data_IF_894511993101
#
_entry.id   IF_894511993101
#
_cell.length_a   1.000
_cell.length_b   1.000
_cell.length_c   1.000
_cell.angle_alpha   90.00
_cell.angle_beta   90.00
_cell.angle_gamma   90.00
#
_symmetry.space_group_name_H-M   'P 1'
#
loop_
_entity.id
_entity.type
_entity.pdbx_description
1 polymer ?
#
# COMPACT_ATOMS: atom_id res chain seq x y z
N UNK A 1 -9.03 22.53 8.74
CA UNK A 1 -8.80 21.54 9.47
C UNK A 1 -7.59 22.07 10.41
N UNK A 2 -8.28 21.47 11.88
CA UNK A 2 -7.10 21.44 12.86
C UNK A 2 -5.54 20.53 12.83
N UNK A 3 -4.68 21.06 13.03
CA UNK A 3 -3.45 20.32 13.58
C UNK A 3 -3.87 19.50 15.02
N UNK A 4 -4.00 18.16 14.82
CA UNK A 4 -3.56 17.74 15.84
C UNK A 4 -2.24 16.84 16.22
N UNK A 5 -2.23 17.26 17.67
CA UNK A 5 -0.72 16.96 18.19
C UNK A 5 -0.75 15.84 19.58
N UNK A 6 -0.21 14.60 19.77
CA UNK A 6 -0.59 13.83 20.46
C UNK A 6 1.25 13.34 20.42
N UNK A 7 1.52 13.91 22.00
CA UNK A 7 2.77 13.65 22.54
C UNK A 7 2.88 13.05 23.60
N UNK A 8 3.74 12.26 24.35
CA UNK A 8 4.08 11.52 25.52
C UNK A 8 4.48 12.55 26.43
N UNK A 9 5.25 13.78 25.69
CA UNK A 9 6.08 14.73 26.67
C UNK A 9 5.47 15.18 27.87
N UNK A 10 4.27 15.22 28.40
CA UNK A 10 3.73 15.75 29.70
C UNK A 10 3.15 14.67 30.05
N UNK A 11 3.58 13.16 30.22
CA UNK A 11 3.00 11.95 30.08
C UNK A 11 3.93 11.57 31.50
N UNK A 12 3.14 11.59 31.96
CA UNK A 12 4.67 10.10 33.20
C UNK A 12 4.61 8.55 32.40
N UNK A 13 5.97 8.54 33.35
CA UNK A 13 6.61 7.32 32.60
C UNK A 13 5.78 6.36 32.29
N UNK A 14 5.00 5.73 33.58
CA UNK A 14 4.43 4.53 33.34
C UNK A 14 2.98 4.56 32.65
N UNK A 15 2.44 5.87 31.66
CA UNK A 15 1.74 5.69 31.35
C UNK A 15 2.11 6.09 29.35
N UNK A 16 3.32 6.24 29.83
CA UNK A 16 4.00 6.60 27.93
C UNK A 16 3.35 5.33 27.36
N UNK A 17 3.81 4.08 27.50
CA UNK A 17 3.53 2.79 26.68
C UNK A 17 1.50 2.58 26.49
N UNK A 18 1.03 2.95 27.34
CA UNK A 18 -0.48 2.63 26.80
C UNK A 18 -0.91 3.91 25.91
N UNK A 19 -0.74 4.82 26.04
CA UNK A 19 -0.78 6.20 25.42
C UNK A 19 -0.09 5.93 24.05
N UNK A 20 0.97 5.56 23.89
CA UNK A 20 1.90 5.42 22.64
C UNK A 20 1.02 4.10 21.75
N UNK A 21 0.71 2.77 22.42
CA UNK A 21 0.05 1.96 21.70
C UNK A 21 -1.25 2.77 20.87
N UNK A 22 -2.10 3.42 21.89
CA UNK A 22 -3.58 3.91 21.49
C UNK A 22 -2.90 5.08 19.85
N UNK A 23 -2.36 5.64 20.25
CA UNK A 23 -1.92 6.74 19.12
C UNK A 23 -1.66 5.70 18.00
N UNK A 24 -0.68 4.81 18.20
CA UNK A 24 -0.40 4.07 16.75
C UNK A 24 -1.51 3.32 16.38
N UNK A 25 -2.53 2.71 17.09
CA UNK A 25 -3.77 1.70 16.60
C UNK A 25 -4.63 2.68 16.00
N UNK A 26 -4.68 3.76 16.64
CA UNK A 26 -5.58 4.91 16.36
C UNK A 26 -5.12 5.57 14.42
N UNK A 27 -4.30 5.93 14.53
CA UNK A 27 -3.58 6.78 13.08
C UNK A 27 -2.80 5.66 12.15
N UNK A 28 -2.18 4.84 12.63
CA UNK A 28 -1.59 3.76 11.53
C UNK A 28 -1.82 2.58 11.57
N UNK A 29 -1.82 1.35 12.02
CA UNK A 29 -2.32 -0.08 12.03
C UNK A 29 -2.45 -0.74 13.64
N UNK A 30 -2.85 -1.97 13.40
CA UNK A 30 -2.62 -2.48 15.00
C UNK A 30 -1.59 -3.74 14.85
N UNK A 31 -0.14 -3.45 15.62
CA UNK A 31 0.53 -3.96 15.96
C UNK A 31 0.94 -4.58 17.09
N UNK A 32 2.07 -5.18 17.72
CA UNK A 32 2.75 -5.26 18.45
C UNK A 32 3.75 -4.14 18.49
N UNK A 33 3.92 -3.39 19.70
CA UNK A 33 5.03 -2.66 20.11
C UNK A 33 5.78 -2.98 21.04
N UNK A 34 6.82 -3.34 20.91
CA UNK A 34 7.96 -3.48 22.10
C UNK A 34 9.12 -1.86 22.05
N UNK A 35 9.04 -1.38 23.26
CA UNK A 35 9.50 -0.10 23.53
C UNK A 35 10.83 -0.81 24.41
N UNK A 36 11.62 -0.17 24.64
CA UNK A 36 12.75 -0.27 25.32
C UNK A 36 12.54 0.13 26.58
N UNK A 37 12.24 -1.30 27.71
CA UNK A 37 11.94 -1.29 28.88
C UNK A 37 12.74 -0.22 29.98
N UNK A 38 13.90 0.56 29.43
CA UNK A 38 14.69 1.25 30.64
C UNK A 38 14.85 2.79 30.09
N UNK A 39 14.46 3.20 28.42
CA UNK A 39 14.57 4.48 28.05
C UNK A 39 13.23 5.04 28.88
N UNK A 40 13.36 6.22 28.86
CA UNK A 40 12.30 7.32 29.39
C UNK A 40 11.37 7.77 27.62
N UNK A 41 10.94 6.83 27.46
CA UNK A 41 10.54 6.64 25.90
C UNK A 41 9.62 8.14 25.40
N UNK A 42 10.15 8.42 24.42
CA UNK A 42 9.70 10.08 23.65
C UNK A 42 9.17 9.51 22.29
N UNK A 43 7.79 10.17 22.34
CA UNK A 43 7.07 9.79 21.27
C UNK A 43 5.96 10.92 20.83
N UNK A 44 6.06 11.61 19.86
CA UNK A 44 5.21 12.53 19.16
C UNK A 44 4.69 12.37 17.84
N UNK A 45 3.65 12.84 17.22
CA UNK A 45 2.35 12.10 16.36
C UNK A 45 1.98 13.88 16.11
N UNK A 46 2.05 14.56 14.79
CA UNK A 46 1.59 15.17 14.41
C UNK A 46 0.97 15.34 12.92
N UNK A 47 -0.55 14.83 13.28
CA UNK A 47 -1.64 14.76 12.00
C UNK A 47 -2.06 16.18 11.34
N UNK A 48 -1.75 15.88 10.15
CA UNK A 48 -2.52 16.84 9.31
C UNK A 48 -3.19 15.98 7.83
N UNK A 49 -4.77 16.67 7.11
CA UNK A 49 -5.34 15.72 6.26
C UNK A 49 -5.53 16.35 5.29
N UNK A 50 -4.95 16.11 3.85
CA UNK A 50 -5.29 16.42 2.79
C UNK A 50 -6.28 15.18 1.97
N UNK A 51 -7.87 15.58 2.09
CA UNK A 51 -8.30 15.06 1.22
C UNK A 51 -8.91 13.15 1.73
N UNK A 52 -8.45 12.35 1.26
CA UNK A 52 -8.09 11.05 1.71
C UNK A 52 -6.80 10.30 2.26
N UNK A 53 -5.51 11.51 2.15
CA UNK A 53 -4.50 11.40 2.82
C UNK A 53 -4.31 11.87 4.29
N UNK A 54 -4.04 10.71 5.19
CA UNK A 54 -3.31 11.31 6.56
C UNK A 54 -1.86 11.33 6.48
N UNK A 55 -1.38 12.73 6.64
CA UNK A 55 -0.36 13.15 6.45
C UNK A 55 0.44 13.21 8.57
N UNK A 56 1.50 12.41 8.71
CA UNK A 56 1.44 12.47 9.95
C UNK A 56 3.70 12.81 9.85
N UNK A 57 3.90 13.48 11.26
CA UNK A 57 5.08 13.80 10.90
C UNK A 57 5.11 12.88 12.73
N UNK A 58 6.29 11.91 12.38
CA UNK A 58 6.35 11.02 13.30
C UNK A 58 7.57 11.32 14.28
N UNK A 59 7.73 11.08 15.32
CA UNK A 59 9.02 11.51 15.96
C UNK A 59 9.04 10.52 17.56
N UNK A 60 9.94 9.73 17.69
CA UNK A 60 9.82 8.81 18.53
C UNK A 60 11.49 8.37 18.75
N UNK A 61 11.43 7.85 20.08
CA UNK A 61 12.85 7.04 20.70
C UNK A 61 12.59 5.54 19.77
N UNK A 62 13.72 5.10 20.34
CA UNK A 62 13.73 3.63 19.85
C UNK A 62 12.64 2.84 20.16
N UNK A 63 12.55 1.95 19.26
CA UNK A 63 11.20 0.97 19.94
C UNK A 63 11.39 -0.04 18.11
N UNK A 64 10.25 -0.90 18.12
CA UNK A 64 9.78 -1.84 17.13
C UNK A 64 8.58 -2.32 17.18
N UNK A 65 7.78 -2.55 16.15
CA UNK A 65 6.63 -3.05 15.69
C UNK A 65 6.60 -4.11 14.96
N UNK A 66 5.66 -5.27 14.96
CA UNK A 66 5.11 -6.23 14.45
C UNK A 66 3.65 -6.01 13.88
N UNK A 67 3.71 -6.25 12.70
CA UNK A 67 2.15 -6.66 11.99
C UNK A 67 2.52 -8.17 11.85
N UNK A 68 1.16 -8.89 12.09
CA UNK A 68 0.80 -10.29 12.01
C UNK A 68 -0.58 -10.81 11.56
N UNK A 69 -0.57 -11.45 10.77
CA UNK A 69 -1.38 -11.61 10.26
C UNK A 69 -3.27 -11.29 10.81
N UNK A 70 -2.85 -11.99 12.46
CA UNK A 70 -4.28 -11.52 13.48
C UNK A 70 -4.51 -10.08 13.61
N UNK A 71 -3.62 -9.09 13.64
CA UNK A 71 -3.66 -7.88 13.48
C UNK A 71 -4.37 -6.91 12.12
N UNK A 72 -3.53 -7.45 11.10
CA UNK A 72 -4.82 -7.30 9.91
C UNK A 72 -6.12 -7.91 10.35
N UNK A 73 -6.51 -9.17 10.76
CA UNK A 73 -7.64 -9.75 10.43
C UNK A 73 -8.43 -9.05 11.41
N UNK A 74 -8.13 -7.92 12.45
CA UNK A 74 -9.14 -7.29 13.46
C UNK A 74 -9.38 -5.83 12.72
N UNK A 75 -8.15 -5.20 12.13
CA UNK A 75 -8.55 -3.37 11.50
C UNK A 75 -8.85 -3.84 10.47
N UNK A 76 -8.57 -4.69 9.60
CA UNK A 76 -8.87 -5.17 8.03
C UNK A 76 -8.16 -3.55 7.09
N UNK A 77 -7.00 -3.18 7.52
CA UNK A 77 -6.37 -1.96 6.67
C UNK A 77 -5.33 -2.34 6.07
N UNK A 78 -6.08 -1.99 4.78
CA UNK A 78 -4.89 -2.17 3.11
C UNK A 78 -4.15 -1.54 3.16
N UNK A 79 -4.63 -0.22 3.42
CA UNK A 79 -3.73 0.95 3.25
C UNK A 79 -2.30 1.20 2.98
N UNK A 80 -1.42 1.73 2.16
CA UNK A 80 0.10 1.85 2.10
C UNK A 80 0.45 3.02 3.28
N UNK A 81 1.64 3.50 3.70
CA UNK A 81 2.20 4.12 4.47
C UNK A 81 3.72 3.88 3.71
N UNK A 82 3.83 5.39 3.04
CA UNK A 82 4.66 6.41 2.55
C UNK A 82 5.77 6.39 3.89
N UNK A 83 7.07 6.29 3.98
CA UNK A 83 7.71 7.12 4.74
C UNK A 83 9.05 7.60 4.01
N UNK A 84 9.34 8.59 4.99
CA UNK A 84 10.38 9.68 4.36
C UNK A 84 11.05 10.03 5.69
N UNK A 85 12.31 9.69 5.80
CA UNK A 85 12.83 9.48 7.20
C UNK A 85 13.86 10.98 6.63
N UNK A 86 13.69 12.37 8.05
CA UNK A 86 14.27 13.32 8.17
C UNK A 86 15.45 12.91 8.86
N UNK A 87 15.43 12.68 10.07
CA UNK A 87 16.83 12.32 10.89
C UNK A 87 16.61 10.51 11.29
N UNK A 88 17.60 9.90 11.33
CA UNK A 88 17.73 8.20 12.04
C UNK A 88 17.32 7.54 10.94
N UNK A 89 17.08 6.43 11.24
CA UNK A 89 16.68 5.59 10.14
C UNK A 89 15.67 4.07 11.07
N UNK A 90 14.83 3.52 9.68
CA UNK A 90 14.20 2.24 10.00
C UNK A 90 14.60 1.50 9.06
N UNK A 91 14.15 -0.11 9.94
CA UNK A 91 14.74 -0.81 8.88
C UNK A 91 13.26 -1.46 8.78
N UNK A 92 13.03 -2.05 8.35
CA UNK A 92 11.74 -2.42 7.81
C UNK A 92 11.96 -3.78 7.00
N UNK A 93 11.14 -4.81 7.36
CA UNK A 93 10.92 -6.54 6.58
C UNK A 93 9.48 -6.55 6.37
N UNK A 94 9.54 -7.02 5.10
CA UNK A 94 8.06 -7.14 4.30
C UNK A 94 8.12 -8.29 3.02
N UNK A 95 7.03 -8.90 3.21
CA UNK A 95 7.00 -10.16 1.83
C UNK A 95 8.67 -10.53 1.64
N UNK A 96 9.40 -11.13 2.64
CA UNK A 96 10.75 -11.45 2.55
C UNK A 96 11.88 -10.66 2.44
N UNK A 97 11.63 -9.20 1.97
CA UNK A 97 12.70 -8.27 1.66
C UNK A 97 12.80 -7.46 3.06
N UNK A 98 13.69 -6.81 2.79
CA UNK A 98 14.23 -6.09 3.86
C UNK A 98 14.44 -4.52 3.49
N UNK A 99 14.43 -3.84 4.15
CA UNK A 99 15.11 -1.94 3.40
C UNK A 99 14.97 -1.24 4.54
N UNK A 100 16.66 -0.40 4.38
CA UNK A 100 16.78 0.63 5.13
C UNK A 100 16.36 1.77 4.81
N UNK A 101 15.05 2.38 5.36
CA UNK A 101 14.58 4.03 5.39
C UNK A 101 15.27 4.80 6.01
N UNK A 102 16.65 5.35 5.68
CA UNK A 102 17.13 6.55 6.22
C UNK A 102 16.55 8.11 5.04
N UNK A 103 17.52 8.91 6.02
CA UNK A 103 17.20 10.43 5.24
C UNK A 103 17.31 10.41 3.77
N UNK A 104 16.76 11.00 2.56
CA UNK A 104 16.58 11.21 1.34
C UNK A 104 16.66 9.39 0.54
N UNK A 105 15.88 9.24 1.33
CA UNK A 105 14.61 7.52 0.42
C UNK A 105 13.46 7.70 0.70
N UNK A 106 12.66 7.24 0.12
CA UNK A 106 11.44 7.05 0.27
C UNK A 106 11.31 5.45 0.60
N UNK A 107 10.37 5.13 1.25
CA UNK A 107 9.85 3.45 1.68
C UNK A 107 8.45 3.41 1.88
N UNK A 108 7.80 2.35 1.09
CA UNK A 108 6.47 1.75 1.03
C UNK A 108 6.45 0.66 2.37
N UNK A 109 5.26 0.57 2.79
CA UNK A 109 5.03 -0.78 3.58
C UNK A 109 3.47 -0.75 3.07
N UNK A 110 2.84 -2.21 3.27
CA UNK A 110 1.28 -2.30 3.16
C UNK A 110 0.64 -3.02 3.73
N UNK A 111 -0.39 -2.34 4.60
CA UNK A 111 -0.71 -2.61 5.90
C UNK A 111 -1.69 -3.64 5.82
N UNK A 112 -2.35 -4.43 4.73
CA UNK A 112 -2.71 -5.15 4.60
C UNK A 112 -1.78 -6.69 4.19
N UNK A 113 -0.62 -6.46 4.90
CA UNK A 113 0.29 -7.57 4.61
C UNK A 113 1.34 -7.54 5.72
N UNK A 114 1.91 -8.61 6.33
CA UNK A 114 2.42 -8.36 7.81
C UNK A 114 3.96 -7.86 7.14
N UNK A 115 4.24 -7.59 8.25
CA UNK A 115 5.57 -6.65 8.31
C UNK A 115 6.52 -6.28 9.95
N UNK A 116 7.79 -6.75 9.76
CA UNK A 116 8.18 -6.12 11.07
C UNK A 116 8.83 -4.54 10.56
N UNK A 117 9.30 -3.55 12.08
CA UNK A 117 9.72 -2.39 11.52
C UNK A 117 10.98 -2.55 12.85
N UNK A 118 12.19 -2.02 12.77
CA UNK A 118 12.89 -1.73 14.03
C UNK A 118 13.50 0.12 13.55
N UNK A 119 13.29 0.75 14.95
CA UNK A 119 14.14 1.92 14.72
C UNK A 119 14.95 1.68 16.32
N UNK A 120 16.45 1.86 15.53
CA UNK A 120 17.51 1.30 16.82
C UNK A 120 17.51 2.94 17.70
N UNK A 121 17.26 4.04 16.73
CA UNK A 121 17.85 5.45 17.18
C UNK A 121 16.69 6.39 17.21
N UNK A 122 16.46 7.64 18.20
CA UNK A 122 15.62 8.74 18.27
C UNK A 122 15.20 8.80 16.14
N UNK A 123 14.26 9.01 15.92
CA UNK A 123 13.63 9.09 14.49
C UNK A 123 13.22 10.29 14.14
N UNK A 124 13.18 11.35 13.20
CA UNK A 124 11.63 12.18 12.80
C UNK A 124 11.28 11.80 11.55
N UNK A 125 10.17 10.93 11.26
CA UNK A 125 9.81 10.49 9.97
C UNK A 125 9.15 11.15 9.39
N UNK A 126 8.44 11.81 7.81
CA UNK A 126 7.08 11.75 7.52
C UNK A 126 6.52 10.83 7.35
N UNK A 127 5.50 10.03 7.33
CA UNK A 127 4.73 9.32 7.20
C UNK A 127 2.98 10.15 6.60
N UNK A 128 3.03 9.35 5.54
CA UNK A 128 1.82 9.54 4.51
C UNK A 128 1.02 8.27 4.27
N UNK A 129 0.01 7.80 5.01
CA UNK A 129 -0.87 6.98 4.88
C UNK A 129 -2.09 7.51 3.78
N UNK A 130 -1.85 6.68 2.15
CA UNK A 130 -2.36 6.53 1.10
C UNK A 130 -3.45 5.59 1.08
N UNK A 131 -4.39 5.42 0.63
CA UNK A 131 -5.77 4.38 0.46
C UNK A 131 -5.12 3.15 -0.61
N UNK A 132 -5.07 2.09 -0.40
CA UNK A 132 -4.27 0.94 -1.61
C UNK A 132 -4.86 1.57 -2.98
N UNK A 133 -5.82 0.93 -2.93
CA UNK A 133 -6.61 1.58 -4.45
C UNK A 133 -5.95 2.95 -5.57
N UNK A 134 -5.33 4.06 -4.84
CA UNK A 134 -5.14 5.20 -4.99
C UNK A 134 -3.51 4.98 -6.15
N UNK A 135 -3.28 4.30 -5.23
CA UNK A 135 -1.55 3.45 -5.66
C UNK A 135 -2.38 2.11 -6.86
N UNK A 136 -2.58 1.15 -6.45
CA UNK A 136 -3.11 0.02 -7.10
C UNK A 136 -3.67 0.58 -8.80
N UNK A 137 -4.35 1.92 -9.30
CA UNK A 137 -4.43 1.88 -10.18
C UNK A 137 -2.87 2.58 -11.04
N UNK A 138 -1.90 2.56 -10.57
CA UNK A 138 -0.81 2.69 -11.13
C UNK A 138 0.59 1.49 -11.03
N UNK A 139 0.38 1.10 -9.69
CA UNK A 139 1.27 0.25 -8.99
C UNK A 139 0.22 -1.67 -9.29
N UNK A 140 -0.17 -1.97 -10.10
CA UNK A 140 -1.15 -3.37 -10.00
C UNK A 140 -0.03 -4.34 -9.36
N UNK A 141 1.29 -4.46 -9.15
CA UNK A 141 1.43 -5.35 -8.29
C UNK A 141 2.18 -4.40 -7.48
N UNK A 142 1.79 -3.83 -6.13
CA UNK A 142 1.37 -2.74 -5.43
C UNK A 142 2.63 -3.59 -3.94
N UNK A 143 2.59 -4.91 -4.53
CA UNK A 143 3.65 -5.86 -3.80
C UNK A 143 5.06 -5.46 -4.10
N UNK A 144 5.69 -5.29 -5.81
CA UNK A 144 6.22 -4.83 -5.88
C UNK A 144 7.35 -4.11 -5.26
N UNK A 145 6.17 -2.59 -5.48
CA UNK A 145 6.79 -1.68 -4.85
C UNK A 145 7.26 -1.59 -3.18
N UNK A 146 6.43 -2.25 -2.94
CA UNK A 146 6.58 -2.33 -1.06
C UNK A 146 8.25 -3.12 -0.43
N UNK A 147 8.58 -2.33 1.13
CA UNK A 147 9.72 -2.64 1.53
C UNK A 147 10.85 -2.56 0.76
N UNK A 148 10.89 -1.11 -0.30
CA UNK A 148 12.16 -0.99 -1.03
C UNK A 148 12.17 0.41 -1.14
N UNK A 149 13.84 0.73 -0.72
CA UNK A 149 14.09 2.24 -0.48
C UNK A 149 14.29 2.76 -2.03
N UNK A 150 13.48 3.94 -2.26
CA UNK A 150 14.19 4.24 -3.48
C UNK A 150 15.03 6.12 -2.99
N UNK A 151 16.07 6.68 -3.64
CA UNK A 151 16.82 7.69 -3.51
C UNK A 151 15.28 8.57 -3.72
N UNK A 152 15.62 10.28 -2.86
CA UNK A 152 14.66 11.20 -2.95
C UNK A 152 15.36 12.37 -3.93
N UNK A 153 16.98 12.17 -3.96
CA UNK A 153 17.66 13.08 -4.08
C UNK A 153 17.58 13.48 -5.58
N UNK A 154 17.01 13.50 -6.61
CA UNK A 154 16.78 13.31 -8.37
C UNK A 154 15.76 12.69 -8.70
N UNK A 155 14.71 13.43 -9.90
CA UNK A 155 13.80 12.56 -10.39
C UNK A 155 12.16 12.17 -9.46
N UNK A 156 11.21 11.63 -10.26
CA UNK A 156 10.69 11.22 -9.80
C UNK A 156 10.37 11.24 -7.95
N UNK A 157 11.34 10.26 -7.48
CA UNK A 157 10.85 10.40 -5.95
C UNK A 157 11.65 11.23 -5.07
N UNK A 158 12.43 12.31 -6.13
CA UNK A 158 12.69 13.54 -5.25
C UNK A 158 11.37 14.36 -5.49
N UNK A 159 10.70 14.66 -6.66
CA UNK A 159 9.32 15.45 -6.59
C UNK A 159 8.03 14.70 -5.99
N UNK A 160 7.74 13.20 -5.69
CA UNK A 160 7.18 13.02 -4.84
C UNK A 160 7.45 13.60 -3.09
N UNK A 161 9.03 13.04 -3.05
CA UNK A 161 9.04 13.53 -1.67
C UNK A 161 9.09 15.04 -1.30
N UNK A 162 9.21 16.09 -2.26
CA UNK A 162 8.96 17.37 -2.39
C UNK A 162 7.22 17.92 -1.98
N UNK A 163 6.55 17.11 -2.79
CA UNK A 163 5.14 17.73 -2.83
C UNK A 163 4.52 17.17 -1.50
N UNK A 164 4.84 15.64 -1.41
CA UNK A 164 4.21 15.30 0.31
C UNK A 164 4.67 16.25 1.28
N UNK A 165 6.03 16.60 1.43
CA UNK A 165 6.31 17.74 2.31
C UNK A 165 5.62 18.81 2.39
N UNK A 166 5.02 19.56 0.92
CA UNK A 166 4.85 21.17 1.02
C UNK A 166 3.37 20.78 0.94
N UNK A 167 2.83 19.46 -0.06
CA UNK A 167 1.19 19.67 0.75
C UNK A 167 1.41 19.13 2.15
N UNK A 168 1.82 18.41 3.18
CA UNK A 168 1.80 18.34 4.34
C UNK A 168 1.63 19.71 4.89
N UNK A 169 2.57 20.50 4.87
CA UNK A 169 2.81 22.35 5.37
C UNK A 169 1.40 23.01 5.44
N UNK A 170 1.21 22.58 3.86
CA UNK A 170 0.18 23.84 3.51
C UNK A 170 -1.42 23.10 3.34
N UNK A 171 -1.75 21.92 4.30
CA UNK A 171 -2.75 21.29 4.41
C UNK A 171 -3.74 22.41 4.96
N UNK A 172 -3.38 22.82 5.68
CA UNK A 172 -4.47 24.17 6.12
C UNK A 172 -4.77 25.06 4.95
N UNK A 173 -4.39 25.58 4.49
CA UNK A 173 -4.18 26.73 3.55
C UNK A 173 -4.64 26.29 2.21
N UNK A 174 -4.88 24.78 1.95
CA UNK A 174 -5.67 24.48 0.83
C UNK A 174 -7.04 25.16 0.69
N UNK A 175 -7.43 25.37 -0.39
CA UNK A 175 -8.39 26.09 -0.28
C UNK A 175 -9.75 24.79 -0.32
N UNK A 176 -11.33 24.74 0.27
CA UNK A 176 -12.07 23.77 0.56
C UNK A 176 -12.92 24.22 -0.98
N UNK A 177 -12.63 23.92 -2.24
CA UNK A 177 -13.10 23.32 -3.25
C UNK A 177 -13.40 21.94 -3.78
N UNK A 178 -14.78 21.38 -3.83
CA UNK A 178 -15.30 20.68 -4.06
C UNK A 178 -14.28 19.77 -4.91
N UNK A 179 -13.77 18.83 -4.43
CA UNK A 179 -12.93 17.22 -5.44
C UNK A 179 -11.77 17.83 -5.01
N UNK A 180 -11.16 19.21 -4.90
CA UNK A 180 -10.25 19.66 -4.93
C UNK A 180 -8.65 18.60 -4.01
N UNK A 181 -9.16 18.49 -2.57
CA UNK A 181 -8.24 17.91 -2.08
C UNK A 181 -8.05 16.19 -2.55
N UNK A 182 -9.19 16.00 -3.17
CA UNK A 182 -9.22 14.14 -3.63
C UNK A 182 -8.14 14.39 -4.57
N UNK A 183 -8.44 15.67 -5.51
CA UNK A 183 -7.09 15.43 -7.03
C UNK A 183 -5.65 16.15 -6.15
N UNK A 184 -5.91 16.71 -5.75
CA UNK A 184 -4.25 16.72 -4.83
C UNK A 184 -3.91 15.38 -4.46
N UNK A 185 -4.67 14.33 -3.74
CA UNK A 185 -4.29 13.55 -3.42
C UNK A 185 -3.84 12.09 -4.29
N UNK A 186 -4.84 12.21 -5.45
CA UNK A 186 -4.09 11.25 -6.92
C UNK A 186 -2.91 11.96 -7.61
N UNK A 187 -2.64 13.12 -7.48
CA UNK A 187 -1.40 13.47 -8.20
C UNK A 187 -0.34 12.93 -7.28
N UNK A 188 -0.57 13.04 -5.37
CA UNK A 188 0.48 12.46 -4.76
C UNK A 188 1.10 10.83 -4.94
N UNK A 189 0.20 10.05 -4.50
CA UNK A 189 -0.74 8.95 -5.31
C UNK A 189 0.43 8.74 -6.37
N UNK A 190 0.04 9.33 -7.54
CA UNK A 190 0.78 9.17 -9.00
C UNK A 190 2.11 9.66 -8.73
N UNK A 191 2.59 10.68 -7.91
CA UNK A 191 4.03 10.99 -8.19
C UNK A 191 5.15 9.54 -7.21
N UNK A 192 4.26 9.09 -6.11
CA UNK A 192 4.84 8.13 -5.32
C UNK A 192 4.76 6.79 -5.97
N UNK A 193 3.81 6.83 -6.63
CA UNK A 193 3.69 5.45 -7.62
C UNK A 193 4.85 5.20 -8.41
N UNK A 194 5.01 6.36 -9.46
CA UNK A 194 5.97 6.46 -10.16
C UNK A 194 7.54 6.62 -9.69
N UNK A 195 7.81 6.59 -8.43
CA UNK A 195 8.88 6.78 -7.47
C UNK A 195 9.55 4.87 -7.98
N UNK A 196 8.12 4.04 -8.14
CA UNK A 196 8.47 2.70 -8.20
C UNK A 196 8.52 2.13 -9.42
N UNK A 197 8.34 2.42 -10.84
CA UNK A 197 7.95 2.11 -12.00
C UNK A 197 9.22 1.55 -12.58
N UNK A 198 10.11 2.21 -12.13
CA UNK A 198 11.65 1.96 -12.56
C UNK A 198 12.55 1.22 -11.56
N UNK A 199 13.12 0.14 -11.71
CA UNK A 199 13.99 -0.32 -10.85
C UNK A 199 14.91 0.63 -10.90
N UNK A 200 15.85 0.77 -9.66
CA UNK A 200 16.79 1.74 -9.69
C UNK A 200 17.87 0.97 -10.73
N UNK A 201 18.64 2.00 -11.39
CA UNK A 201 19.78 1.52 -12.16
C UNK A 201 20.09 1.33 -11.65
N UNK A 202 20.76 -0.22 -10.61
CA UNK A 202 21.57 -0.03 -9.68
C UNK A 202 22.94 -0.94 -10.31
N UNK A 203 23.00 -0.74 -11.86
CA UNK A 203 23.60 -1.91 -12.68
C UNK A 203 22.96 -3.24 -12.65
N UNK A 204 22.05 -3.50 -12.44
CA UNK A 204 21.10 -4.57 -12.99
C UNK A 204 21.02 -5.46 -14.05
N UNK A 205 21.59 -6.79 -14.37
CA UNK A 205 21.33 -7.72 -15.64
C UNK A 205 20.89 -7.21 -16.74
N UNK A 206 20.69 -7.37 -17.91
CA UNK A 206 20.25 -6.65 -18.83
C UNK A 206 18.50 -7.01 -18.70
N UNK A 207 18.44 -8.97 -18.35
CA UNK A 207 17.72 -9.87 -17.99
C UNK A 207 16.75 -9.36 -17.28
N UNK A 208 16.93 -8.16 -15.90
CA UNK A 208 16.20 -7.77 -14.51
C UNK A 208 15.25 -6.92 -15.59
N UNK A 209 15.63 -5.63 -16.52
CA UNK A 209 15.19 -4.55 -17.11
C UNK A 209 14.08 -5.35 -18.34
N UNK A 210 14.73 -6.11 -19.13
CA UNK A 210 14.02 -7.23 -19.86
C UNK A 210 12.65 -8.02 -18.80
N UNK A 211 13.02 -8.45 -18.33
CA UNK A 211 11.52 -9.18 -17.41
C UNK A 211 10.76 -8.09 -16.56
N UNK A 212 11.12 -6.94 -16.09
CA UNK A 212 10.02 -6.19 -15.69
C UNK A 212 9.36 -4.88 -17.18
N UNK A 213 10.18 -4.58 -18.37
CA UNK A 213 9.30 -4.38 -19.26
C UNK A 213 7.83 -5.51 -19.81
N UNK A 214 8.57 -6.99 -19.58
CA UNK A 214 7.60 -7.74 -20.32
C UNK A 214 6.53 -7.86 -19.05
N UNK A 215 6.59 -7.94 -17.74
CA UNK A 215 6.09 -7.67 -17.16
C UNK A 215 4.96 -6.51 -16.73
N UNK A 216 5.10 -5.60 -17.18
CA UNK A 216 4.57 -4.12 -17.50
C UNK A 216 3.50 -4.72 -18.74
N UNK A 217 4.03 -5.08 -19.84
CA UNK A 217 3.42 -5.64 -20.67
C UNK A 217 2.24 -6.75 -21.12
N UNK A 218 2.57 -7.62 -19.36
CA UNK A 218 1.46 -8.75 -19.32
C UNK A 218 0.51 -8.12 -18.42
N UNK A 219 1.05 -7.56 -17.71
CA UNK A 219 0.00 -6.47 -17.04
C UNK A 219 -0.99 -5.64 -17.51
N UNK A 220 -0.57 -4.85 -18.34
CA UNK A 220 -1.09 -4.17 -19.64
C UNK A 220 -2.22 -5.14 -20.41
N UNK A 221 -1.80 -6.15 -20.54
CA UNK A 221 -2.64 -7.18 -21.61
C UNK A 221 -3.52 -7.86 -20.67
N UNK A 222 -3.33 -8.18 -19.54
CA UNK A 222 -4.19 -8.76 -18.58
C UNK A 222 -5.42 -7.90 -17.75
N UNK A 223 -5.16 -6.84 -17.62
CA UNK A 223 -5.84 -5.68 -17.36
C UNK A 223 -7.08 -5.27 -18.62
N UNK A 224 -6.50 -5.17 -19.63
CA UNK A 224 -7.20 -4.79 -20.96
C UNK A 224 -8.42 -6.22 -21.44
N UNK A 225 -7.80 -7.35 -21.30
CA UNK A 225 -8.82 -8.27 -21.29
C UNK A 225 -9.23 -8.98 -19.59
N UNK A 226 -8.98 -8.42 -19.03
CA UNK A 226 -9.58 -8.83 -17.44
C UNK A 226 -10.97 -9.54 -17.32
N UNK A 227 -11.95 -9.20 -18.48
CA UNK A 227 -13.31 -9.52 -18.06
C UNK A 227 -13.84 -10.67 -19.01
N UNK A 228 -12.65 -11.41 -20.05
CA UNK A 228 -12.76 -12.23 -20.87
C UNK A 228 -12.41 -13.61 -20.16
N UNK A 229 -13.05 -14.22 -19.60
CA UNK A 229 -13.46 -16.06 -19.17
C UNK A 229 -12.04 -16.80 -19.53
N UNK A 230 -11.87 -16.35 -20.61
CA UNK A 230 -10.58 -17.23 -21.70
C UNK A 230 -9.04 -16.09 -21.60
N UNK A 231 -9.07 -15.50 -20.45
CA UNK A 231 -7.99 -14.88 -19.87
C UNK A 231 -7.45 -15.99 -19.28
N UNK A 232 -6.01 -16.57 -19.46
CA UNK A 232 -5.50 -17.84 -18.94
C UNK A 232 -3.76 -17.06 -19.26
N UNK A 233 -2.78 -18.14 -18.53
CA UNK A 233 -1.45 -17.42 -18.74
C UNK A 233 -0.88 -17.90 -19.62
N UNK A 234 -1.39 -18.79 -20.09
CA UNK A 234 -1.29 -19.11 -21.91
C UNK A 234 -1.28 -18.25 -22.98
N UNK A 235 -3.19 -17.43 -22.90
CA UNK A 235 -3.83 -16.59 -23.44
C UNK A 235 -2.79 -15.55 -23.50
N UNK A 236 -2.17 -14.77 -22.06
CA UNK A 236 -1.48 -14.03 -22.11
C UNK A 236 0.20 -13.96 -22.57
N UNK A 237 0.57 -15.39 -22.09
CA UNK A 237 1.52 -15.31 -23.48
C UNK A 237 1.94 -15.26 -24.75
N UNK A 238 1.34 -15.53 -25.58
CA UNK A 238 0.72 -15.38 -26.60
C UNK A 238 0.30 -14.51 -26.84
N UNK A 239 -0.73 -13.37 -26.11
CA UNK A 239 -1.06 -12.01 -26.70
C UNK A 239 0.60 -11.15 -26.69
N UNK A 240 1.39 -11.22 -25.87
CA UNK A 240 2.83 -10.69 -25.46
C UNK A 240 3.77 -10.93 -26.23
N UNK A 241 3.58 -12.28 -27.20
CA UNK A 241 4.81 -13.06 -27.75
C UNK A 241 5.83 -13.62 -27.21
N UNK A 242 5.89 -14.35 -25.74
CA UNK A 242 6.32 -14.79 -24.86
C UNK A 242 6.05 -16.18 -25.06
N UNK A 243 6.78 -17.27 -24.51
CA UNK A 243 6.73 -18.30 -23.74
C UNK A 243 5.60 -18.35 -22.41
N UNK A 244 4.76 -19.43 -22.16
CA UNK A 244 4.03 -19.87 -21.41
C UNK A 244 5.38 -19.84 -20.00
N UNK A 245 6.30 -20.58 -19.86
CA UNK A 245 7.38 -20.57 -18.99
C UNK A 245 8.38 -19.73 -18.59
N UNK A 246 8.45 -18.29 -20.03
CA UNK A 246 9.00 -17.39 -19.34
C UNK A 246 7.75 -16.84 -18.90
N UNK A 247 6.79 -16.58 -19.11
CA UNK A 247 5.79 -15.61 -18.40
C UNK A 247 5.56 -16.45 -16.99
N UNK A 248 5.55 -17.34 -16.84
CA UNK A 248 5.88 -18.04 -15.16
C UNK A 248 7.51 -17.66 -14.68
N UNK A 249 8.23 -17.38 -15.41
CA UNK A 249 9.66 -16.93 -14.65
C UNK A 249 9.41 -14.90 -14.56
N UNK A 250 9.03 -14.62 -15.63
CA UNK A 250 8.90 -13.03 -15.43
C UNK A 250 7.88 -12.88 -14.04
N UNK A 251 6.48 -13.55 -13.83
CA UNK A 251 5.81 -13.52 -12.47
C UNK A 251 6.43 -13.93 -11.06
N UNK A 252 7.18 -15.10 -11.19
CA UNK A 252 7.72 -15.92 -10.61
C UNK A 252 9.19 -14.48 -9.81
N UNK A 253 9.38 -14.01 -10.54
CA UNK A 253 10.93 -12.73 -10.41
C UNK A 253 10.10 -11.41 -9.42
N UNK A 254 8.99 -11.66 -9.40
CA UNK A 254 8.07 -10.96 -8.11
C UNK A 254 7.35 -11.68 -7.39
N UNK A 255 7.50 -12.96 -7.27
CA UNK A 255 7.44 -13.95 -6.18
C UNK A 255 5.40 -14.12 -6.52
N UNK A 256 5.22 -14.38 -7.29
CA UNK A 256 3.59 -14.61 -7.59
C UNK A 256 3.56 -15.36 -9.04
N UNK A 257 2.52 -15.98 -9.46
CA UNK A 257 1.80 -16.82 -10.37
C UNK A 257 0.83 -15.99 -11.23
N UNK A 258 1.33 -16.35 -12.63
CA UNK A 258 -0.06 -15.54 -13.42
C UNK A 258 -1.43 -15.57 -13.07
N UNK A 259 -1.64 -16.71 -12.98
CA UNK A 259 -3.03 -17.02 -12.41
C UNK A 259 -3.47 -16.44 -11.63
N UNK A 260 -2.89 -16.35 -10.50
CA UNK A 260 -2.92 -15.86 -9.16
C UNK A 260 -3.10 -13.83 -9.23
N UNK A 261 -2.12 -13.65 -9.97
CA UNK A 261 -2.01 -12.01 -10.85
C UNK A 261 -3.56 -12.13 -11.30
N UNK A 262 -4.15 -12.52 -12.23
CA UNK A 262 -5.30 -12.50 -12.79
C UNK A 262 -6.47 -12.57 -12.00
N UNK A 263 -6.85 -13.53 -11.34
CA UNK A 263 -7.87 -14.31 -9.78
C UNK A 263 -7.74 -12.95 -9.33
N UNK A 264 -6.71 -12.36 -8.66
CA UNK A 264 -6.62 -11.02 -7.65
C UNK A 264 -6.98 -9.41 -8.42
N UNK A 265 -7.15 -9.12 -10.06
CA UNK A 265 -7.45 -8.36 -10.65
C UNK A 265 -8.83 -8.46 -10.83
N UNK A 266 -9.56 -9.72 -11.00
CA UNK A 266 -10.28 -9.86 -10.76
C UNK A 266 -11.71 -9.94 -10.28
N UNK A 267 -11.16 -10.14 -8.84
CA UNK A 267 -11.75 -10.06 -7.53
C UNK A 267 -11.58 -8.40 -7.17
N UNK A 268 -10.51 -7.62 -7.19
CA UNK A 268 -10.53 -6.60 -6.65
C UNK A 268 -11.40 -5.53 -7.75
N UNK A 269 -11.52 -5.86 -8.97
CA UNK A 269 -12.25 -5.03 -9.42
C UNK A 269 -13.73 -5.48 -9.53
N UNK A 270 -14.13 -6.74 -9.34
CA UNK A 270 -16.01 -7.42 -8.79
C UNK A 270 -16.13 -6.50 -7.80
N UNK A 271 -14.85 -6.11 -6.65
CA UNK A 271 -15.18 -5.68 -4.98
C UNK A 271 -15.40 -4.04 -5.52
N UNK A 272 -15.06 -3.13 -6.23
CA UNK A 272 -15.19 -2.45 -6.63
C UNK A 272 -16.81 -1.95 -6.65
N UNK A 273 -17.31 -2.67 -7.75
CA UNK A 273 -18.72 -2.97 -8.49
C UNK A 273 -19.41 -3.37 -6.97
N UNK A 274 -19.07 -4.10 -6.45
CA UNK A 274 -19.80 -5.05 -4.68
C UNK A 274 -19.72 -3.70 -4.10
N UNK A 275 -19.37 -2.23 -3.68
CA UNK A 275 -18.88 -1.43 -2.76
C UNK A 275 -19.64 -0.26 -3.22
N UNK A 276 -20.33 -0.33 -4.49
CA UNK A 276 -20.93 1.10 -4.97
C UNK A 276 -22.27 1.09 -4.93
N UNK A 277 -23.29 1.65 -4.65
CA UNK A 277 -24.68 1.51 -4.40
C UNK A 277 -25.17 1.10 -5.90
N UNK A 278 -24.50 2.24 -6.67
CA UNK A 278 -25.30 2.77 -8.02
C UNK A 278 -25.35 1.14 -8.63
N UNK A 279 -24.60 -0.04 -7.97
CA UNK A 279 -24.84 -1.32 -8.84
C UNK A 279 -25.77 -2.56 -7.87
N UNK A 280 -26.58 -1.88 -7.03
CA UNK A 280 -27.65 -2.74 -6.20
C UNK A 280 -28.10 -3.77 -7.24
N UNK A 281 -29.03 -3.35 -8.17
CA UNK A 281 -29.40 -3.88 -8.36
C UNK A 281 -28.99 -5.77 -9.82
N UNK A 282 -28.07 -5.34 -9.64
CA UNK A 282 -26.92 -6.75 -9.89
C UNK A 282 -26.59 -7.87 -9.29
N UNK A 283 -27.24 -8.73 -9.34
CA UNK A 283 -26.80 -10.04 -8.36
C UNK A 283 -25.51 -10.27 -8.08
N UNK A 284 -25.24 -11.25 -7.33
CA UNK A 284 -23.64 -11.90 -7.25
C UNK A 284 -23.38 -12.45 -8.40
N UNK A 285 -24.08 -13.19 -9.32
CA UNK A 285 -23.98 -14.24 -10.34
C UNK A 285 -23.25 -13.18 -11.06
N UNK A 286 -24.51 -12.29 -11.35
CA UNK A 286 -24.30 -11.12 -12.47
C UNK A 286 -22.58 -10.83 -12.26
N UNK A 287 -22.73 -9.97 -11.48
CA UNK A 287 -21.21 -9.54 -11.17
C UNK A 287 -19.98 -10.61 -10.94
N UNK A 288 -19.95 -11.98 -10.97
CA UNK A 288 -18.98 -12.89 -10.92
C UNK A 288 -19.25 -12.98 -12.63
N UNK A 289 -20.04 -13.25 -13.71
CA UNK A 289 -19.90 -13.86 -14.87
C UNK A 289 -19.29 -12.12 -15.60
N UNK A 290 -19.56 -10.98 -15.20
CA UNK A 290 -19.24 -9.94 -15.81
C UNK A 290 -17.44 -9.51 -15.85
N UNK A 291 -17.00 -10.31 -14.47
CA UNK A 291 -15.46 -10.04 -14.05
C UNK A 291 -15.06 -11.70 -14.20
N UNK A 292 -15.05 -12.07 -15.50
CA UNK A 292 -14.81 -13.42 -16.54
C UNK A 292 -14.26 -14.13 -15.43
N UNK A 293 -15.27 -14.80 -14.25
CA UNK A 293 -15.91 -16.14 -13.13
C UNK A 293 -16.49 -16.91 -14.33
N UNK A 294 -16.11 -18.45 -14.73
CA UNK A 294 -17.13 -19.17 -15.19
C UNK A 294 -18.38 -20.05 -14.63
N UNK A 295 -17.93 -19.78 -12.93
CA UNK A 295 -19.07 -19.92 -11.93
C UNK A 295 -19.03 -19.47 -10.47
N UNK A 296 -20.28 -18.99 -10.06
CA UNK A 296 -20.51 -18.22 -8.76
C UNK A 296 -19.79 -18.62 -7.47
N UNK A 297 -19.90 -19.99 -7.46
CA UNK A 297 -19.80 -20.50 -6.70
C UNK A 297 -17.94 -20.40 -6.38
N UNK A 298 -17.17 -20.61 -7.73
CA UNK A 298 -15.97 -20.38 -7.76
C UNK A 298 -15.57 -18.61 -7.17
N UNK A 299 -16.18 -17.95 -7.95
CA UNK A 299 -16.37 -17.12 -7.02
C UNK A 299 -15.81 -16.01 -5.91
N UNK A 300 -17.33 -16.89 -5.57
CA UNK A 300 -17.18 -16.60 -4.09
C UNK A 300 -16.29 -16.81 -3.08
N UNK A 301 -15.63 -18.09 -3.25
CA UNK A 301 -14.39 -19.01 -2.53
C UNK A 301 -13.30 -17.78 -2.69
N UNK A 302 -13.11 -17.57 -3.86
CA UNK A 302 -11.92 -16.73 -3.88
C UNK A 302 -11.98 -15.72 -3.23
N UNK A 303 -13.04 -14.76 -3.72
CA UNK A 303 -13.28 -13.33 -3.20
C UNK A 303 -13.45 -13.71 -1.79
N UNK A 304 -13.99 -14.43 -1.00
CA UNK A 304 -13.65 -14.62 0.52
C UNK A 304 -12.33 -14.70 1.09
N UNK A 305 -11.25 -15.80 -0.01
CA UNK A 305 -10.06 -15.90 0.27
C UNK A 305 -9.13 -14.78 0.34
N UNK A 306 -9.71 -13.49 -0.24
CA UNK A 306 -8.94 -12.55 -1.02
C UNK A 306 -9.42 -10.88 0.32
N UNK A 307 -10.46 -11.29 0.25
CA UNK A 307 -11.32 -9.82 0.74
C UNK A 307 -11.74 -10.04 2.36
N UNK A 308 -11.42 -11.49 2.66
CA UNK A 308 -12.05 -12.09 4.58
C UNK A 308 -13.27 -11.66 4.66
N UNK A 309 -13.99 -11.49 3.88
CA UNK A 309 -15.64 -10.89 3.55
C UNK A 309 -16.12 -11.61 2.54
N UNK A 310 -16.96 -12.53 2.82
CA UNK A 310 -18.03 -13.13 1.28
C UNK A 310 -18.77 -11.92 0.33
N UNK A 311 -18.88 -12.05 -0.59
CA UNK A 311 -19.27 -10.90 -1.69
C UNK A 311 -20.82 -10.52 -1.51
N UNK A 312 -22.10 -11.56 -0.68
CA UNK A 312 -22.81 -10.95 0.15
C UNK A 312 -22.63 -10.18 1.19
N UNK A 313 -21.83 -10.55 2.12
CA UNK A 313 -21.21 -9.71 3.73
C UNK A 313 -21.24 -8.37 2.94
N UNK A 314 -20.44 -7.85 2.18
CA UNK A 314 -19.78 -7.01 1.38
C UNK A 314 -21.02 -6.12 0.97
N UNK A 315 -21.60 -6.56 0.46
CA UNK A 315 -22.75 -5.95 -0.03
C UNK A 315 -23.79 -5.35 1.16
N UNK A 316 -24.60 -6.11 1.87
CA UNK A 316 -25.37 -6.42 3.01
C UNK A 316 -24.92 -4.98 3.68
N UNK A 317 -23.14 -4.89 4.05
CA UNK A 317 -23.00 -3.39 4.68
C UNK A 317 -22.84 -2.28 4.19
N UNK A 318 -23.85 -1.90 2.95
CA UNK A 318 -24.50 -0.98 2.39
C UNK A 318 -25.59 -0.73 2.63
N UNK A 319 -25.97 -1.33 3.45
CA UNK A 319 -27.58 -1.47 4.04
C UNK A 319 -27.57 -1.03 5.36
#
# INVERSE_FOLDING_TARGET
>A
METTVLSTERLATRDRLAFWRSVIDDHYVKVDLDLPRRSGFRGEVRHRRLGPLAMTRYRASPNSAERTRRHIARDGCDDVFCFLPLTGEMIFEQAGRKALAQPGTLCLLHGGQPFTLAQPADVDVRVTRLPSGLLEARLPDLGWATCRAVRTTTGLPGLAAAFLEKASREASSVPDVPGLPATLARQAADLVAFSFLVEPDDGLPHDSAVKAALYRRAVDHIDTHLQNPDLTPKTVAGGIGISQRYLQAVFAARGQTPSAFIRQRRVKAARQVLENPAFLALSIAQIAYAHGFACPAHFSRVFKQHCGASPKSVRAALH
#
